data_IF_938773294969
#
_entry.id   IF_938773294969
#
_cell.length_a   1.000
_cell.length_b   1.000
_cell.length_c   1.000
_cell.angle_alpha   90.00
_cell.angle_beta   90.00
_cell.angle_gamma   90.00
#
_symmetry.space_group_name_H-M   'P 1'
#
loop_
_entity.id
_entity.type
_entity.pdbx_description
1 polymer ?
#
# COMPACT_ATOMS: atom_id res chain seq x y z
N UNK A 1 -21.98 -38.27 14.69
CA UNK A 1 -22.45 -37.65 14.06
C UNK A 1 -21.04 -36.35 14.09
N UNK A 2 -20.55 -36.81 12.50
CA UNK A 2 -19.44 -36.85 12.18
C UNK A 2 -18.65 -35.31 12.57
N UNK A 3 -17.37 -35.68 12.72
CA UNK A 3 -16.28 -34.49 13.79
C UNK A 3 -15.70 -34.26 12.13
N UNK A 4 -16.84 -33.63 11.28
CA UNK A 4 -16.40 -32.87 9.80
C UNK A 4 -15.74 -31.74 10.47
N UNK A 5 -14.52 -31.09 10.98
CA UNK A 5 -13.89 -30.41 11.72
C UNK A 5 -14.03 -29.11 10.46
N UNK A 6 -14.68 -28.34 10.16
CA UNK A 6 -15.40 -27.40 9.46
C UNK A 6 -13.69 -26.15 9.71
N UNK A 7 -12.69 -26.76 8.71
CA UNK A 7 -11.25 -25.51 8.68
C UNK A 7 -11.46 -24.90 7.76
N UNK A 8 -12.09 -24.02 9.13
CA UNK A 8 -11.69 -22.42 8.61
C UNK A 8 -10.46 -21.94 7.97
N UNK A 9 -10.87 -21.59 6.35
CA UNK A 9 -9.50 -21.62 5.77
C UNK A 9 -8.83 -20.42 6.22
N UNK A 10 -7.95 -20.29 7.36
CA UNK A 10 -7.05 -19.38 7.61
C UNK A 10 -6.63 -18.58 6.67
N UNK A 11 -6.96 -17.24 6.40
CA UNK A 11 -5.79 -16.18 5.08
C UNK A 11 -4.67 -16.60 5.04
N UNK A 12 -3.98 -17.14 3.86
CA UNK A 12 -2.27 -17.10 4.22
C UNK A 12 -1.75 -17.24 2.50
N UNK A 13 -0.76 -17.65 2.40
CA UNK A 13 0.06 -18.28 1.10
C UNK A 13 -0.51 -19.07 0.33
N UNK A 14 -1.73 -19.06 0.17
CA UNK A 14 -2.60 -19.39 -1.20
C UNK A 14 -3.73 -18.60 -1.31
N UNK A 15 -3.77 -17.42 -1.19
CA UNK A 15 -4.43 -16.70 -1.42
C UNK A 15 -3.63 -15.36 -2.26
N UNK A 16 -4.44 -14.63 -3.29
CA UNK A 16 -3.62 -13.60 -3.94
C UNK A 16 -3.74 -12.72 -3.33
N UNK A 17 -4.47 -11.99 -2.53
CA UNK A 17 -4.50 -10.79 -1.82
C UNK A 17 -3.30 -11.08 -0.51
N UNK A 18 -2.90 -11.58 -0.34
CA UNK A 18 -1.82 -12.57 0.29
C UNK A 18 -0.86 -12.01 -0.16
N UNK A 19 -0.36 -12.28 -1.67
CA UNK A 19 0.81 -12.22 -1.91
C UNK A 19 0.96 -10.63 -2.92
N UNK A 20 -0.39 -10.21 -3.13
CA UNK A 20 -0.49 -8.69 -3.42
C UNK A 20 -0.27 -7.75 -2.33
N UNK A 21 -0.55 -7.96 -0.85
CA UNK A 21 -0.16 -7.45 -0.13
C UNK A 21 1.18 -7.32 0.89
N UNK A 22 2.27 -8.66 0.38
CA UNK A 22 3.06 -8.61 0.84
C UNK A 22 3.65 -7.96 0.05
N UNK A 23 3.63 -7.93 -1.80
CA UNK A 23 4.41 -7.37 -2.67
C UNK A 23 4.05 -5.59 -2.61
N UNK A 24 2.93 -4.86 -2.04
CA UNK A 24 3.05 -4.22 -2.00
C UNK A 24 3.75 -3.57 -1.19
N UNK A 25 3.54 -4.18 0.52
CA UNK A 25 4.51 -3.90 1.32
C UNK A 25 6.10 -4.02 0.98
N UNK A 26 6.45 -4.53 0.35
CA UNK A 26 8.08 -4.74 -0.52
C UNK A 26 8.38 -3.56 -1.12
N UNK A 27 7.50 -3.26 -2.17
CA UNK A 27 7.66 -2.20 -2.85
C UNK A 27 7.38 -0.91 -2.06
N UNK A 28 6.62 -0.43 -0.93
CA UNK A 28 7.03 0.58 0.00
C UNK A 28 8.48 0.80 0.64
N UNK A 29 8.89 0.27 0.85
CA UNK A 29 10.09 -0.55 1.78
C UNK A 29 10.90 -0.09 0.82
N UNK A 30 11.12 -0.74 -0.51
CA UNK A 30 11.87 -0.40 -1.25
C UNK A 30 11.90 0.98 -1.67
N UNK A 31 10.97 1.29 -2.12
CA UNK A 31 10.70 2.53 -2.34
C UNK A 31 11.34 3.72 -1.06
N UNK A 32 10.95 3.24 -0.17
CA UNK A 32 11.57 4.20 1.13
C UNK A 32 12.71 4.20 1.27
N UNK A 33 13.48 2.80 0.74
CA UNK A 33 15.02 2.88 0.90
C UNK A 33 15.39 3.66 0.04
N UNK A 34 15.09 3.40 -1.29
CA UNK A 34 15.84 3.98 -2.86
C UNK A 34 15.27 5.72 -2.44
N UNK A 35 14.05 6.46 -2.04
CA UNK A 35 14.32 7.70 -1.68
C UNK A 35 15.19 8.13 -0.46
N UNK A 36 15.60 7.85 0.43
CA UNK A 36 16.66 8.34 1.70
C UNK A 36 17.79 8.44 0.78
N UNK A 37 17.96 7.00 0.23
CA UNK A 37 19.54 7.06 -0.14
C UNK A 37 19.84 7.77 -1.99
N UNK A 38 18.92 8.07 -2.62
CA UNK A 38 18.83 8.64 -3.61
C UNK A 38 17.81 9.90 -3.77
N UNK A 39 17.30 11.04 -2.83
CA UNK A 39 16.36 11.78 -3.15
C UNK A 39 15.74 12.38 -4.20
N UNK A 40 17.00 13.10 -4.93
CA UNK A 40 16.76 14.15 -6.06
C UNK A 40 16.26 12.74 -7.33
N UNK A 41 16.75 11.87 -7.56
CA UNK A 41 16.40 10.78 -8.59
C UNK A 41 15.07 10.12 -8.56
N UNK A 42 15.06 10.12 -7.32
CA UNK A 42 13.65 9.37 -6.85
C UNK A 42 12.71 10.60 -7.12
N UNK A 43 12.51 11.70 -6.68
CA UNK A 43 11.63 13.01 -6.75
C UNK A 43 11.67 12.72 -8.11
N UNK A 44 12.13 12.86 -9.18
CA UNK A 44 12.49 13.16 -10.85
C UNK A 44 11.78 12.14 -11.05
N UNK A 45 11.99 10.66 -10.83
CA UNK A 45 11.20 9.17 -11.32
C UNK A 45 9.76 9.53 -11.10
N UNK A 46 9.03 10.20 -9.81
CA UNK A 46 8.07 10.50 -9.45
C UNK A 46 7.21 11.52 -10.05
N UNK A 47 8.04 12.41 -10.73
CA UNK A 47 7.46 13.49 -12.00
C UNK A 47 7.79 14.71 -10.94
N UNK A 48 8.54 14.91 -9.86
CA UNK A 48 8.31 16.30 -8.94
C UNK A 48 10.13 16.17 -9.22
N UNK A 49 10.40 17.82 -9.93
CA UNK A 49 11.70 18.15 -10.17
C UNK A 49 11.64 18.66 -8.84
N UNK A 50 13.13 18.71 -8.54
CA UNK A 50 13.73 18.85 -7.07
C UNK A 50 14.73 20.10 -7.96
N UNK A 51 14.61 21.49 -7.95
CA UNK A 51 15.12 22.53 -8.32
C UNK A 51 16.71 22.97 -7.40
N UNK A 52 16.41 22.86 -5.96
CA UNK A 52 17.42 23.27 -5.13
C UNK A 52 17.50 21.33 -3.94
N UNK A 53 19.21 21.46 -4.58
CA UNK A 53 18.91 20.31 -3.77
C UNK A 53 18.41 20.22 -2.19
N UNK A 54 18.91 21.58 -1.35
CA UNK A 54 18.51 21.11 -0.07
C UNK A 54 16.94 21.16 0.44
N UNK A 55 15.95 21.61 -0.81
CA UNK A 55 14.92 20.65 -0.59
C UNK A 55 14.11 19.23 -0.35
N UNK A 56 15.56 18.38 -0.64
CA UNK A 56 15.52 17.02 -0.76
C UNK A 56 14.64 16.45 0.27
N UNK A 57 14.68 17.38 1.90
CA UNK A 57 14.35 17.34 2.84
C UNK A 57 12.82 16.31 2.83
N UNK A 58 11.58 17.13 1.70
CA UNK A 58 10.40 16.58 1.78
C UNK A 58 10.24 15.12 1.40
N UNK A 59 11.08 14.96 -0.11
CA UNK A 59 11.25 13.20 -0.23
C UNK A 59 12.08 12.31 0.59
N UNK A 60 12.77 12.97 1.74
CA UNK A 60 12.62 11.95 2.90
C UNK A 60 11.93 11.85 3.99
N UNK A 61 10.93 12.93 3.76
CA UNK A 61 9.58 12.61 5.03
C UNK A 61 8.60 11.46 3.53
N UNK A 62 8.79 11.59 2.84
CA UNK A 62 7.36 10.53 1.81
C UNK A 62 8.57 9.25 2.25
N UNK A 63 10.02 9.46 2.23
CA UNK A 63 10.34 8.17 2.08
C UNK A 63 10.39 7.30 3.97
N UNK A 64 10.48 8.42 4.55
CA UNK A 64 9.90 7.64 6.40
C UNK A 64 8.29 7.18 6.14
N UNK A 65 7.36 8.01 5.65
CA UNK A 65 5.84 7.48 5.52
C UNK A 65 5.60 5.98 4.81
N UNK A 66 6.49 6.05 3.62
CA UNK A 66 6.19 5.04 2.89
C UNK A 66 7.01 3.54 3.27
N UNK A 67 8.55 3.68 4.14
CA UNK A 67 8.56 2.57 4.83
C UNK A 67 7.42 2.35 5.88
N UNK A 68 7.22 3.47 6.95
CA UNK A 68 6.20 3.02 8.03
C UNK A 68 4.78 1.97 7.62
N UNK A 69 4.77 2.63 6.57
CA UNK A 69 3.62 2.36 5.80
C UNK A 69 3.56 0.67 5.83
N UNK A 70 5.01 0.41 4.86
CA UNK A 70 5.27 -1.31 4.60
C UNK A 70 5.74 -1.54 5.86
N UNK A 71 6.29 -1.39 6.35
CA UNK A 71 6.69 -2.23 8.27
C UNK A 71 4.88 -2.47 8.81
N UNK A 72 4.33 -1.97 9.21
CA UNK A 72 2.85 -1.90 9.58
C UNK A 72 2.45 -3.02 8.30
N UNK A 73 1.93 -2.68 7.86
CA UNK A 73 1.17 -4.18 6.65
C UNK A 73 2.19 -5.06 6.66
N UNK A 74 3.23 -6.09 6.81
CA UNK A 74 3.83 -6.65 7.16
C UNK A 74 3.64 -7.19 8.92
N UNK A 75 3.56 -5.70 9.81
CA UNK A 75 3.23 -6.54 11.07
C UNK A 75 2.24 -6.68 11.14
N UNK A 76 1.09 -6.54 10.62
CA UNK A 76 -0.65 -6.88 10.13
C UNK A 76 -0.74 -7.90 9.84
N UNK A 77 0.36 -8.21 8.50
CA UNK A 77 0.36 -9.61 8.00
C UNK A 77 0.58 -10.73 9.23
N UNK A 78 1.77 -10.65 9.52
CA UNK A 78 2.71 -11.81 10.47
C UNK A 78 1.47 -11.27 11.78
N UNK A 79 0.61 -10.71 12.44
CA UNK A 79 -0.51 -10.60 13.26
C UNK A 79 -1.69 -11.40 12.42
N UNK A 80 -1.86 -11.40 11.27
CA UNK A 80 -3.01 -11.88 10.67
C UNK A 80 -4.38 -11.14 11.29
N UNK A 81 -4.14 -9.63 11.33
CA UNK A 81 -5.13 -8.94 11.66
C UNK A 81 -5.97 -8.09 10.54
N UNK A 82 -6.56 -9.64 9.85
CA UNK A 82 -7.35 -9.09 8.25
C UNK A 82 -8.08 -7.67 8.33
N UNK A 83 -9.18 -7.50 9.56
CA UNK A 83 -9.70 -6.51 9.72
C UNK A 83 -8.92 -5.23 9.73
N UNK A 84 -7.71 -5.04 10.23
CA UNK A 84 -6.59 -3.44 10.41
C UNK A 84 -6.29 -3.19 8.85
N UNK A 85 -5.89 -4.85 8.10
CA UNK A 85 -4.88 -4.64 7.16
C UNK A 85 -6.22 -3.92 6.00
N UNK A 86 -7.36 -4.44 6.04
CA UNK A 86 -8.38 -3.62 5.11
C UNK A 86 -8.59 -1.78 5.72
N UNK A 87 -9.16 -2.00 6.53
CA UNK A 87 -9.43 -0.30 7.15
C UNK A 87 -8.32 0.61 6.50
N UNK A 88 -6.81 -0.46 6.95
CA UNK A 88 -5.30 0.53 6.60
C UNK A 88 -5.14 0.64 5.17
N UNK A 89 -5.56 -0.41 4.26
CA UNK A 89 -5.52 0.05 2.73
C UNK A 89 -6.27 0.65 2.46
N UNK A 90 -7.67 0.79 2.92
CA UNK A 90 -8.70 1.50 2.53
C UNK A 90 -8.07 3.30 2.70
N UNK A 91 -8.15 3.69 4.21
CA UNK A 91 -7.44 4.84 4.44
C UNK A 91 -6.10 5.27 3.87
N UNK A 92 -5.18 4.12 3.66
CA UNK A 92 -3.94 4.66 3.05
C UNK A 92 -4.06 5.02 1.27
N UNK A 93 -5.27 4.56 0.74
CA UNK A 93 -5.12 5.07 -0.56
C UNK A 93 -5.15 6.44 -0.67
N UNK A 94 -5.72 6.83 0.39
CA UNK A 94 -5.73 8.43 0.03
C UNK A 94 -4.46 9.07 -0.58
N UNK A 95 -3.15 8.68 0.62
CA UNK A 95 -1.78 9.12 -0.11
C UNK A 95 -1.68 8.75 -1.34
N UNK A 96 -1.91 7.96 -2.35
CA UNK A 96 -1.32 7.84 -3.51
C UNK A 96 -2.39 8.82 -4.51
N UNK A 97 -3.72 8.81 -4.08
CA UNK A 97 -4.58 9.94 -4.65
C UNK A 97 -4.03 11.22 -4.68
N UNK A 98 -3.96 11.65 -3.61
CA UNK A 98 -2.88 13.15 -3.01
C UNK A 98 -1.68 13.12 -3.79
N UNK A 99 -1.07 12.38 -3.60
CA UNK A 99 0.25 12.59 -4.22
C UNK A 99 0.23 12.20 -5.79
N UNK A 100 -0.93 12.02 -6.27
CA UNK A 100 -1.15 11.71 -8.00
C UNK A 100 -1.82 13.62 -8.34
N UNK A 101 -2.57 14.13 -7.60
CA UNK A 101 -2.94 15.00 -7.80
C UNK A 101 -2.03 16.68 -7.61
N UNK A 102 -1.23 15.80 -6.22
CA UNK A 102 0.85 17.18 -6.11
C UNK A 102 1.15 16.78 -7.35
N UNK A 103 1.55 16.22 -8.14
CA UNK A 103 2.32 15.52 -8.83
C UNK A 103 1.54 16.47 -10.78
N UNK A 104 0.13 16.73 -10.86
CA UNK A 104 -0.23 17.44 -11.43
C UNK A 104 -0.93 19.03 -11.27
N UNK A 105 -0.72 19.33 -10.10
CA UNK A 105 -1.03 20.42 -9.76
C UNK A 105 0.68 21.55 -9.40
N UNK A 106 1.66 20.75 -9.38
CA UNK A 106 3.15 21.48 -9.67
C UNK A 106 3.47 21.73 -10.81
N UNK A 107 3.99 22.90 -11.13
CA UNK A 107 4.71 23.64 -12.00
C UNK A 107 5.32 22.76 -13.46
N UNK A 108 4.97 22.66 -14.33
CA UNK A 108 5.30 21.63 -15.47
C UNK A 108 4.70 19.99 -14.90
N UNK A 109 3.43 19.98 -14.43
CA UNK A 109 3.68 18.65 -14.23
C UNK A 109 2.64 17.86 -15.25
N UNK A 110 3.49 16.47 -15.46
CA UNK A 110 2.88 15.89 -16.52
C UNK A 110 1.44 14.64 -15.93
N UNK A 111 0.25 14.89 -16.67
CA UNK A 111 -0.82 13.43 -16.75
C UNK A 111 0.01 12.17 -16.63
N UNK A 112 1.46 12.17 -17.41
CA UNK A 112 2.14 10.95 -17.37
C UNK A 112 2.05 10.64 -16.21
N UNK A 113 3.45 11.63 -15.75
CA UNK A 113 3.56 11.07 -13.93
C UNK A 113 2.56 10.79 -12.82
N UNK A 114 1.79 11.38 -12.83
CA UNK A 114 0.57 11.42 -11.84
C UNK A 114 -0.27 9.70 -12.04
N UNK A 115 -0.21 9.31 -13.45
CA UNK A 115 -1.02 8.06 -13.51
C UNK A 115 -0.35 6.95 -12.81
N UNK A 116 1.03 6.76 -12.50
CA UNK A 116 1.50 6.05 -11.35
C UNK A 116 1.36 5.88 -10.09
N UNK A 117 0.47 7.10 -9.34
CA UNK A 117 -0.15 7.07 -8.34
C UNK A 117 -1.03 6.72 -8.59
N UNK A 118 -2.35 7.25 -9.26
CA UNK A 118 -3.42 6.68 -9.57
C UNK A 118 -3.66 4.97 -10.08
N UNK A 119 -2.68 4.40 -10.34
CA UNK A 119 -2.70 3.16 -10.55
C UNK A 119 -2.40 2.38 -9.40
N UNK A 120 -1.43 3.06 -8.45
CA UNK A 120 -1.19 2.34 -6.88
C UNK A 120 -2.15 2.74 -6.08
N UNK A 121 -3.15 3.36 -6.20
CA UNK A 121 -4.05 3.84 -5.61
C UNK A 121 -5.38 2.72 -6.00
N UNK A 122 -5.23 2.46 -7.03
CA UNK A 122 -6.75 1.64 -7.85
C UNK A 122 -6.10 -0.03 -7.26
N UNK A 123 -4.41 -0.09 -7.05
CA UNK A 123 -4.66 -1.16 -6.70
C UNK A 123 -4.27 -1.43 -4.98
N UNK A 124 -3.92 -0.53 -4.09
CA UNK A 124 -4.32 -0.97 -3.02
C UNK A 124 -5.62 -0.92 -2.47
N UNK A 125 -6.84 -0.38 -3.43
CA UNK A 125 -8.03 -0.52 -3.17
C UNK A 125 -8.65 -1.66 -3.73
N UNK A 126 -8.37 -2.33 -4.64
CA UNK A 126 -8.18 -3.69 -5.36
C UNK A 126 -7.60 -4.33 -4.19
N UNK A 127 -6.39 -4.62 -3.61
CA UNK A 127 -5.68 -5.45 -2.30
C UNK A 127 -7.01 -4.88 -1.31
N UNK A 128 -7.92 -3.91 -1.11
CA UNK A 128 -8.62 -4.28 0.11
C UNK A 128 -10.20 -4.78 -0.16
N UNK A 129 -10.36 -4.63 -1.23
CA UNK A 129 -11.81 -5.26 -1.88
C UNK A 129 -10.95 -6.67 -2.09
N UNK A 130 -10.18 -7.69 -1.89
CA UNK A 130 -10.06 -9.07 -2.34
C UNK A 130 -9.76 -9.32 -1.13
N UNK A 131 -9.11 -8.33 0.39
CA UNK A 131 -9.14 -8.94 1.26
C UNK A 131 -10.58 -9.29 1.52
N UNK A 132 -10.98 -8.08 1.95
CA UNK A 132 -12.92 -8.20 2.09
C UNK A 132 -13.61 -9.16 1.45
N UNK A 133 -13.60 -9.68 0.49
CA UNK A 133 -14.01 -10.57 -0.60
C UNK A 133 -13.84 -11.99 0.21
N UNK A 134 -12.55 -11.96 0.61
CA UNK A 134 -12.00 -13.46 1.76
C UNK A 134 -12.62 -13.38 3.09
N UNK A 135 -12.72 -12.12 3.33
CA UNK A 135 -13.26 -12.10 4.78
C UNK A 135 -14.53 -12.91 4.93
N UNK A 136 -15.64 -12.08 4.12
CA UNK A 136 -16.43 -12.96 3.99
C UNK A 136 -16.87 -14.56 4.30
N UNK A 137 -15.73 -15.34 3.71
CA UNK A 137 -15.35 -16.65 3.78
C UNK A 137 -14.97 -17.17 5.36
N UNK A 138 -14.57 -16.12 6.18
CA UNK A 138 -14.33 -16.76 7.51
C UNK A 138 -15.55 -16.07 8.27
N UNK A 139 -16.52 -15.40 7.72
CA UNK A 139 -17.55 -15.42 8.85
C UNK A 139 -18.81 -16.12 9.02
N UNK A 140 -18.76 -17.45 8.19
CA UNK A 140 -19.95 -17.91 8.54
C UNK A 140 -20.31 -18.68 9.79
N UNK A 141 -20.33 -18.33 10.91
CA UNK A 141 -19.87 -18.50 12.37
C UNK A 141 -20.05 -17.33 13.24
N UNK A 142 -21.33 -16.51 13.28
CA UNK A 142 -21.77 -15.84 14.47
C UNK A 142 -23.45 -15.82 14.48
N UNK A 143 -24.06 -16.76 14.41
CA UNK A 143 -25.12 -16.97 15.38
C UNK A 143 -25.49 -15.96 16.69
N UNK A 144 -25.89 -15.46 16.73
CA UNK A 144 -26.52 -14.92 17.66
C UNK A 144 -28.18 -14.96 16.89
#
# INVERSE_FOLDING_TARGET
MSEKLRKVKRWGPKSLSFWLTILCASGLICLGINRFIHPIAASRAFGLEILNPLDSGYVRVKATRDLALGISIIVFVILRIKKVLIAFSLVSAIIPLIDGIMVLTQYGGEFKNSLQHFITMIGVLLIAFLLWREKGMDISKGVS
#
